data_IF_929226802921
#
_entry.id   IF_929226802921
#
_cell.length_a   1.000
_cell.length_b   1.000
_cell.length_c   1.000
_cell.angle_alpha   90.00
_cell.angle_beta   90.00
_cell.angle_gamma   90.00
#
_symmetry.space_group_name_H-M   'P 1'
#
loop_
_entity.id
_entity.type
_entity.pdbx_description
1 polymer ?
#
# COMPACT_ATOMS: atom_id res chain seq x y z
N UNK A 1 -26.25 -1.17 -13.71
CA UNK A 1 -26.46 -0.70 -14.85
C UNK A 1 -25.79 -2.10 -15.96
N UNK A 2 -27.12 -2.88 -16.44
CA UNK A 2 -26.58 -4.12 -17.14
C UNK A 2 -25.24 -3.93 -18.51
N UNK A 3 -25.18 -2.28 -19.03
CA UNK A 3 -24.32 -2.40 -20.32
C UNK A 3 -22.76 -2.39 -19.47
N UNK A 4 -22.74 -2.28 -18.43
CA UNK A 4 -21.19 -2.07 -17.37
C UNK A 4 -20.71 -3.37 -17.64
N UNK A 5 -21.65 -4.52 -17.58
CA UNK A 5 -21.18 -5.90 -17.42
C UNK A 5 -20.84 -6.32 -18.85
N UNK A 6 -21.09 -5.83 -20.00
CA UNK A 6 -20.99 -6.65 -21.14
C UNK A 6 -20.10 -6.50 -21.81
N UNK A 7 -19.06 -5.13 -21.28
CA UNK A 7 -17.89 -4.62 -21.77
C UNK A 7 -16.82 -4.94 -21.24
N UNK A 8 -15.58 -4.66 -21.73
CA UNK A 8 -14.24 -4.82 -21.35
C UNK A 8 -14.74 -3.82 -20.64
N UNK A 9 -13.91 -3.89 -19.47
CA UNK A 9 -13.44 -2.45 -18.62
C UNK A 9 -12.18 -1.50 -19.26
N UNK A 10 -12.17 -0.54 -18.89
CA UNK A 10 -10.93 0.50 -19.00
C UNK A 10 -9.77 0.41 -18.61
N UNK A 11 -9.06 -0.17 -18.95
CA UNK A 11 -7.69 -0.96 -18.70
C UNK A 11 -6.65 0.07 -18.01
N UNK A 12 -7.26 1.45 -18.37
CA UNK A 12 -6.34 2.61 -17.62
C UNK A 12 -6.75 2.98 -16.25
N UNK A 13 -8.07 2.85 -16.24
CA UNK A 13 -9.37 2.82 -15.13
C UNK A 13 -9.21 4.39 -15.05
N UNK A 14 -8.82 5.33 -16.39
CA UNK A 14 -8.76 6.39 -16.19
C UNK A 14 -10.01 7.70 -15.02
N UNK A 15 -10.94 7.12 -15.08
CA UNK A 15 -12.25 8.04 -14.18
C UNK A 15 -11.61 7.19 -12.90
N UNK A 16 -11.43 6.27 -12.66
CA UNK A 16 -10.99 6.10 -11.12
C UNK A 16 -9.61 7.03 -10.50
N UNK A 17 -8.76 6.81 -11.66
CA UNK A 17 -7.08 7.84 -11.22
C UNK A 17 -7.45 8.69 -11.16
N UNK A 18 -8.43 9.52 -11.81
CA UNK A 18 -8.80 10.88 -11.73
C UNK A 18 -9.35 11.45 -10.76
N UNK A 19 -10.51 10.51 -10.05
CA UNK A 19 -10.81 11.05 -8.75
C UNK A 19 -10.56 10.62 -7.98
N UNK A 20 -9.69 9.38 -7.45
CA UNK A 20 -8.06 8.79 -6.16
C UNK A 20 -7.22 10.39 -6.54
N UNK A 21 -6.72 10.51 -7.34
CA UNK A 21 -5.90 12.04 -7.73
C UNK A 21 -6.48 13.03 -7.40
N UNK A 22 -7.47 13.22 -7.54
CA UNK A 22 -8.81 15.10 -7.12
C UNK A 22 -8.40 14.52 -5.64
N UNK A 23 -9.25 13.16 -4.79
CA UNK A 23 -9.17 13.07 -3.41
C UNK A 23 -7.72 13.13 -2.96
N UNK A 24 -6.58 13.12 -2.94
CA UNK A 24 -5.18 12.48 -2.75
C UNK A 24 -4.46 14.56 -2.96
N UNK A 25 -5.17 15.28 -3.70
CA UNK A 25 -4.35 15.82 -3.87
C UNK A 25 -2.92 15.84 -4.76
N UNK A 26 -2.51 14.77 -5.81
CA UNK A 26 -1.58 14.10 -6.41
C UNK A 26 -1.97 13.57 -7.86
N UNK A 27 -1.28 14.00 -9.04
CA UNK A 27 -1.09 13.79 -10.04
C UNK A 27 -1.63 12.00 -10.39
N UNK A 28 -1.97 11.84 -11.34
CA UNK A 28 -3.53 10.92 -11.67
C UNK A 28 -1.95 9.61 -11.98
N UNK A 29 -0.64 9.68 -12.53
CA UNK A 29 0.52 9.19 -12.87
C UNK A 29 1.02 8.74 -11.88
N UNK A 30 1.02 9.08 -10.67
CA UNK A 30 1.09 8.85 -9.17
C UNK A 30 0.26 7.04 -8.70
N UNK A 31 -0.65 7.01 -9.74
CA UNK A 31 -2.00 5.72 -9.23
C UNK A 31 -1.88 5.08 -9.94
N UNK A 32 -2.40 3.36 -9.45
CA UNK A 32 -2.46 2.26 -10.31
C UNK A 32 -3.86 1.55 -9.34
N UNK A 33 -4.53 1.22 -10.27
CA UNK A 33 -5.97 0.44 -9.75
C UNK A 33 -5.21 -1.16 -9.21
N UNK A 34 -5.56 -2.08 -8.72
CA UNK A 34 -5.61 -3.31 -8.53
C UNK A 34 -6.63 -4.29 -8.06
N UNK A 35 -6.59 -5.17 -8.10
CA UNK A 35 -7.36 -6.68 -8.04
C UNK A 35 -7.63 -6.49 -6.72
N UNK A 36 -8.04 -5.79 -5.86
CA UNK A 36 -8.07 -5.63 -3.96
C UNK A 36 -6.32 -4.73 -3.76
N UNK A 37 -6.22 -4.72 -2.61
CA UNK A 37 -4.82 -4.62 -2.28
C UNK A 37 -3.84 -5.81 -2.64
N UNK A 38 -4.64 -7.25 -2.45
CA UNK A 38 -3.17 -8.17 -2.19
C UNK A 38 -2.88 -7.82 -3.64
N UNK A 39 -3.49 -8.00 -5.07
CA UNK A 39 -2.11 -7.60 -6.34
C UNK A 39 -1.23 -6.86 -5.98
N UNK A 40 -1.80 -5.37 -5.36
CA UNK A 40 -0.64 -4.81 -5.60
C UNK A 40 0.16 -4.78 -4.43
N UNK A 41 0.16 -5.93 -3.10
CA UNK A 41 0.95 -6.57 -2.49
C UNK A 41 1.77 -7.36 -2.94
N UNK A 42 1.50 -8.08 -4.28
CA UNK A 42 2.16 -9.23 -5.30
C UNK A 42 3.22 -8.29 -6.11
N UNK A 43 2.84 -6.76 -6.66
CA UNK A 43 3.74 -6.61 -7.47
C UNK A 43 5.42 -5.74 -6.72
N UNK A 44 4.15 -5.31 -5.83
CA UNK A 44 5.47 -4.83 -4.46
C UNK A 44 6.45 -5.81 -3.94
N UNK A 45 5.91 -6.93 -3.81
CA UNK A 45 6.42 -7.88 -2.68
C UNK A 45 7.60 -8.67 -4.31
N UNK A 46 7.45 -8.25 -5.78
CA UNK A 46 8.86 -8.29 -6.58
C UNK A 46 9.73 -7.20 -6.68
N UNK A 47 9.47 -6.05 -6.55
CA UNK A 47 10.33 -4.61 -6.29
C UNK A 47 11.13 -5.36 -5.09
N UNK A 48 10.32 -5.42 -4.06
CA UNK A 48 11.22 -5.91 -3.24
C UNK A 48 12.06 -7.21 -2.79
N UNK A 49 11.68 -7.99 -3.38
CA UNK A 49 12.34 -9.38 -3.45
C UNK A 49 14.20 -9.23 -4.66
N UNK A 50 13.58 -7.89 -5.18
CA UNK A 50 15.18 -7.40 -6.10
C UNK A 50 15.54 -6.60 -5.42
N UNK A 51 15.25 -5.68 -4.16
CA UNK A 51 16.25 -4.81 -3.14
C UNK A 51 16.33 -5.56 -2.18
N UNK A 52 16.14 -6.26 -1.92
CA UNK A 52 16.88 -7.34 -0.92
C UNK A 52 16.17 -7.73 -0.20
N UNK A 53 16.69 -8.10 1.55
CA UNK A 53 15.68 -8.47 2.92
C UNK A 53 14.61 -7.72 3.07
N UNK A 54 13.84 -8.33 3.13
CA UNK A 54 12.39 -6.89 4.13
C UNK A 54 12.13 -7.54 5.59
N UNK A 55 12.09 -6.44 6.08
CA UNK A 55 11.46 -6.34 6.94
C UNK A 55 9.80 -6.16 7.25
N UNK A 56 9.22 -7.37 7.51
CA UNK A 56 8.08 -7.55 8.33
C UNK A 56 7.05 -7.12 9.63
N UNK A 57 6.35 -6.44 10.00
CA UNK A 57 5.75 -6.63 11.25
C UNK A 57 5.02 -8.04 11.52
N UNK A 58 5.40 -7.59 13.04
CA UNK A 58 5.32 -9.14 13.89
C UNK A 58 4.37 -8.58 15.18
N UNK A 59 3.33 -9.19 15.67
CA UNK A 59 2.67 -9.80 14.74
C UNK A 59 2.11 -8.90 13.24
N UNK A 60 1.65 -9.41 12.31
CA UNK A 60 1.44 -8.80 10.77
C UNK A 60 0.34 -9.28 9.96
N UNK A 61 -0.45 -8.86 9.48
CA UNK A 61 -1.00 -9.21 8.24
C UNK A 61 -0.12 -10.29 7.25
N UNK A 62 -0.66 -11.63 7.41
CA UNK A 62 0.03 -12.74 6.69
C UNK A 62 0.56 -12.62 5.06
N UNK A 63 -0.34 -11.49 4.28
CA UNK A 63 -0.09 -11.69 2.87
C UNK A 63 1.09 -10.78 2.86
N UNK A 64 2.09 -10.28 2.90
CA UNK A 64 3.21 -9.86 2.88
C UNK A 64 4.40 -11.10 2.73
N UNK A 65 4.08 -12.14 3.65
CA UNK A 65 4.96 -13.26 3.74
C UNK A 65 4.47 -13.74 2.31
N UNK A 66 3.34 -14.19 2.09
CA UNK A 66 2.74 -14.75 0.89
C UNK A 66 2.87 -14.08 -0.19
N UNK A 67 2.69 -12.69 -0.11
CA UNK A 67 3.08 -12.00 -1.67
C UNK A 67 5.16 -12.03 -1.88
N UNK A 68 5.90 -12.40 -0.40
CA UNK A 68 7.13 -11.88 -1.16
C UNK A 68 7.71 -13.61 -1.50
N UNK A 69 6.48 -14.55 -0.89
CA UNK A 69 7.24 -16.04 -1.53
C UNK A 69 6.24 -16.29 -2.45
N UNK A 70 5.96 -15.31 -2.98
CA UNK A 70 5.44 -15.78 -4.51
C UNK A 70 6.37 -15.56 -5.68
N UNK A 71 7.96 -14.55 -5.17
CA UNK A 71 8.87 -14.03 -5.83
C UNK A 71 10.23 -14.61 -5.26
N UNK A 72 10.07 -15.54 -4.45
CA UNK A 72 11.39 -15.95 -3.43
C UNK A 72 12.06 -14.96 -2.89
N UNK A 73 11.59 -14.04 -2.20
CA UNK A 73 11.97 -12.68 -1.74
C UNK A 73 12.41 -13.05 0.19
N UNK A 74 12.98 -12.98 0.35
CA UNK A 74 13.60 -12.85 2.01
C UNK A 74 13.09 -12.09 3.05
N UNK A 75 12.43 -12.49 4.19
CA UNK A 75 12.12 -11.51 4.87
C UNK A 75 12.52 -12.18 6.24
N UNK A 76 12.56 -10.79 7.43
CA UNK A 76 13.03 -11.12 8.91
C UNK A 76 11.81 -10.69 9.75
N UNK A 77 11.59 -10.57 10.58
CA UNK A 77 10.37 -10.46 11.36
C UNK A 77 10.55 -8.90 11.96
N UNK A 78 9.68 -8.03 12.26
CA UNK A 78 9.99 -7.01 12.80
C UNK A 78 8.88 -7.00 14.16
N UNK A 79 9.59 -7.15 15.16
CA UNK A 79 8.65 -7.34 16.34
C UNK A 79 8.19 -5.93 17.09
N UNK A 80 6.59 -6.01 16.87
CA UNK A 80 6.39 -5.10 17.35
C UNK A 80 5.62 -4.77 18.69
N UNK A 81 5.45 -4.18 19.51
CA UNK A 81 5.26 -3.81 20.41
C UNK A 81 3.38 -4.46 20.60
N UNK A 82 2.91 -5.03 21.57
CA UNK A 82 1.43 -5.63 21.78
C UNK A 82 0.94 -4.64 22.09
N UNK A 83 0.86 -3.13 23.16
CA UNK A 83 0.72 -2.40 24.05
C UNK A 83 0.69 -1.39 23.59
N UNK A 84 -0.21 -0.24 23.34
CA UNK A 84 0.02 1.31 23.60
C UNK A 84 -0.58 1.76 24.05
N UNK A 85 -0.40 3.23 24.44
CA UNK A 85 -1.30 3.99 25.07
C UNK A 85 -2.20 4.94 24.25
N UNK A 86 -3.08 5.02 24.48
CA UNK A 86 -4.22 5.78 23.85
C UNK A 86 -4.50 5.33 22.46
N UNK A 87 -5.59 6.79 21.83
CA UNK A 87 -5.88 6.53 20.75
C UNK A 87 -4.94 7.60 19.39
N UNK A 88 -3.91 8.14 20.16
CA UNK A 88 -3.13 9.24 19.37
C UNK A 88 -2.15 8.50 18.54
N UNK A 89 -1.70 9.08 17.77
CA UNK A 89 -0.62 8.67 16.68
C UNK A 89 0.59 8.39 17.62
N UNK A 90 1.34 7.12 17.46
CA UNK A 90 2.90 7.04 18.19
C UNK A 90 3.65 7.02 17.16
N UNK A 91 4.77 7.09 18.00
CA UNK A 91 6.12 6.59 17.09
C UNK A 91 6.32 5.40 17.28
N UNK A 92 6.56 4.80 15.93
CA UNK A 92 7.06 3.39 15.47
C UNK A 92 8.48 3.63 16.37
N UNK A 93 8.62 1.77 16.89
CA UNK A 93 9.84 1.80 17.15
C UNK A 93 11.25 1.44 15.66
N UNK A 94 12.46 2.12 16.38
CA UNK A 94 13.58 1.67 15.39
C UNK A 94 13.58 0.09 14.77
N UNK A 95 13.52 0.22 13.26
CA UNK A 95 13.31 -1.10 12.95
C UNK A 95 14.83 -1.65 12.62
N UNK A 96 14.81 -3.22 12.99
CA UNK A 96 16.24 -3.87 12.64
C UNK A 96 16.76 -3.30 11.38
N UNK A 97 18.03 -3.61 10.95
CA UNK A 97 18.52 -3.57 9.38
C UNK A 97 18.12 -4.19 8.31
N UNK A 98 17.49 -3.59 7.39
CA UNK A 98 17.04 -4.54 6.31
C UNK A 98 17.37 -3.45 4.93
N UNK A 99 16.77 -3.68 4.00
CA UNK A 99 17.09 -3.29 2.39
C UNK A 99 15.40 -2.78 2.44
N UNK A 100 14.27 -3.51 2.43
CA UNK A 100 13.25 -3.25 2.49
C UNK A 100 12.13 -3.08 3.87
N UNK A 101 11.24 -2.00 4.01
CA UNK A 101 10.61 -2.12 5.38
C UNK A 101 9.10 -2.08 4.66
N UNK A 102 8.53 -2.95 5.30
CA UNK A 102 6.47 -2.98 5.26
C UNK A 102 6.20 -2.50 6.32
N UNK A 103 5.30 -1.50 6.43
CA UNK A 103 4.34 -0.90 7.52
C UNK A 103 2.47 -0.85 6.99
N UNK A 104 2.25 -1.01 8.03
CA UNK A 104 0.50 -1.07 8.19
C UNK A 104 0.41 -0.31 9.08
N UNK A 105 -0.21 0.56 8.59
CA UNK A 105 -0.72 1.62 9.30
C UNK A 105 -2.03 2.32 8.72
N UNK A 106 -3.23 2.20 10.30
CA UNK A 106 -2.93 1.34 11.61
C UNK A 106 -2.52 -0.08 10.53
N UNK A 107 -1.71 -0.47 12.24
CA UNK A 107 -0.94 -1.86 12.50
C UNK A 107 -2.35 -2.67 12.41
N UNK A 108 -2.10 -3.50 11.36
CA UNK A 108 -3.04 -4.73 11.58
C UNK A 108 -2.28 -6.15 12.33
N UNK A 109 -2.11 -6.58 13.44
CA UNK A 109 -3.74 -6.72 13.94
C UNK A 109 -4.12 -5.76 15.22
N UNK A 110 -3.00 -4.89 15.55
CA UNK A 110 -3.05 -4.02 17.10
C UNK A 110 -3.67 -3.09 16.81
N UNK A 111 -4.34 -2.56 15.64
CA UNK A 111 -5.09 -1.33 15.35
C UNK A 111 -4.16 0.08 15.95
N UNK A 112 -2.93 -0.15 16.18
CA UNK A 112 -1.90 0.76 16.22
C UNK A 112 -1.62 1.72 15.26
N UNK A 113 -2.12 3.12 15.58
CA UNK A 113 -1.41 4.46 14.69
C UNK A 113 -0.01 4.74 15.20
N UNK A 114 0.58 4.84 13.74
CA UNK A 114 1.97 5.44 13.79
C UNK A 114 1.99 6.82 13.07
N UNK A 115 2.69 7.88 13.72
CA UNK A 115 2.41 8.85 13.29
C UNK A 115 3.55 9.69 12.23
N UNK A 116 3.06 9.89 11.08
CA UNK A 116 3.93 10.19 9.84
C UNK A 116 4.93 11.12 10.12
N UNK A 117 5.16 11.66 11.13
CA UNK A 117 6.46 12.40 11.70
C UNK A 117 7.77 11.12 12.00
N UNK A 118 7.31 9.84 12.63
CA UNK A 118 7.89 8.82 13.11
C UNK A 118 8.32 8.31 12.15
N UNK A 119 7.33 7.82 10.63
CA UNK A 119 7.47 7.04 9.09
C UNK A 119 8.56 7.76 8.29
N UNK A 120 8.02 9.08 8.67
CA UNK A 120 9.22 10.04 6.93
C UNK A 120 10.72 9.84 6.81
N UNK A 121 11.12 9.37 8.55
CA UNK A 121 12.71 9.27 8.60
C UNK A 121 13.36 7.77 7.70
N UNK A 122 12.51 7.06 7.82
CA UNK A 122 12.55 5.37 7.38
C UNK A 122 12.48 5.80 5.73
N UNK A 123 12.17 6.46 5.18
CA UNK A 123 12.32 6.52 4.11
C UNK A 123 13.82 7.11 3.65
N UNK A 124 14.69 7.51 4.30
CA UNK A 124 15.70 7.70 4.20
C UNK A 124 17.21 6.78 4.21
N UNK A 125 16.01 5.61 5.34
CA UNK A 125 16.81 4.72 5.52
C UNK A 125 17.09 3.36 4.81
N UNK A 126 16.32 3.14 4.33
CA UNK A 126 15.76 1.51 3.86
C UNK A 126 15.63 1.83 1.48
N UNK A 127 16.26 1.05 1.40
CA UNK A 127 15.94 0.93 -0.15
C UNK A 127 14.71 0.91 -0.92
N UNK A 128 13.61 0.79 0.26
CA UNK A 128 11.98 0.76 -0.21
C UNK A 128 11.26 0.48 0.65
N UNK A 129 10.05 1.38 1.09
CA UNK A 129 9.19 1.05 1.95
C UNK A 129 7.65 1.06 1.35
N UNK A 130 7.31 0.10 1.92
CA UNK A 130 5.67 -0.27 1.56
C UNK A 130 5.25 -0.39 2.87
N UNK A 131 4.06 1.05 2.59
CA UNK A 131 3.30 1.35 3.60
C UNK A 131 1.54 0.88 3.10
N UNK A 132 0.97 -0.08 4.02
CA UNK A 132 0.00 -0.50 3.96
C UNK A 132 -1.14 0.59 4.65
N UNK A 133 -1.68 1.18 3.94
CA UNK A 133 -2.75 2.17 4.89
C UNK A 133 -4.48 1.95 4.40
N UNK A 134 -4.66 0.65 4.23
CA UNK A 134 -5.60 0.19 4.09
C UNK A 134 -6.91 0.29 5.12
N UNK A 135 -6.32 0.69 5.70
CA UNK A 135 -7.42 0.81 7.22
C UNK A 135 -7.41 2.44 7.60
N UNK A 136 -6.60 3.05 7.23
CA UNK A 136 -6.60 4.58 7.24
C UNK A 136 -7.44 5.80 7.22
N UNK A 137 -8.49 5.12 6.40
CA UNK A 137 -9.33 5.82 6.12
C UNK A 137 -10.70 5.73 6.87
N UNK A 138 -10.70 5.13 7.79
CA UNK A 138 -11.48 4.64 9.17
C UNK A 138 -10.80 5.49 10.08
N UNK A 139 -9.91 5.67 10.48
CA UNK A 139 -9.20 6.71 11.83
C UNK A 139 -10.07 7.64 11.39
N UNK A 140 -10.55 8.27 12.42
CA UNK A 140 -10.64 10.05 12.54
C UNK A 140 -9.70 10.74 12.22
N UNK A 141 -10.05 11.88 11.63
CA UNK A 141 -8.34 12.68 11.31
C UNK A 141 -7.38 11.77 10.80
N UNK A 142 -7.06 10.44 10.35
CA UNK A 142 -5.97 9.84 10.26
C UNK A 142 -5.47 10.04 9.28
N UNK A 143 -5.85 10.47 8.12
CA UNK A 143 -5.30 11.02 6.86
C UNK A 143 -4.54 12.08 6.41
N UNK A 144 -4.05 12.88 7.90
CA UNK A 144 -3.47 13.68 8.43
C UNK A 144 -1.93 13.05 8.59
N UNK A 145 -1.79 11.42 8.97
CA UNK A 145 -0.63 10.40 9.00
C UNK A 145 -0.39 9.75 7.57
N UNK A 146 -1.12 9.73 6.91
CA UNK A 146 -0.87 9.37 5.41
C UNK A 146 0.68 9.56 4.82
N UNK A 147 1.24 8.58 4.44
CA UNK A 147 2.49 9.19 3.54
C UNK A 147 1.85 9.05 1.85
N UNK A 148 0.91 9.19 1.58
CA UNK A 148 0.80 9.28 0.03
C UNK A 148 1.64 11.00 -0.17
N UNK A 149 1.50 12.13 0.38
CA UNK A 149 1.82 13.24 0.44
C UNK A 149 3.24 13.20 -0.13
N UNK A 150 3.94 12.76 0.32
CA UNK A 150 5.22 12.38 0.20
C UNK A 150 6.03 11.23 -1.36
N UNK A 151 4.67 10.95 -1.42
CA UNK A 151 5.01 10.29 -2.87
C UNK A 151 5.92 10.82 -3.94
N UNK A 152 5.42 12.19 -4.33
CA UNK A 152 5.94 12.65 -5.72
C UNK A 152 7.57 12.88 -5.50
N UNK A 153 7.66 13.08 -3.88
CA UNK A 153 9.37 13.35 -3.83
C UNK A 153 10.38 12.57 -3.34
N UNK A 154 9.52 11.37 -3.16
CA UNK A 154 10.31 10.14 -2.85
C UNK A 154 10.27 8.89 -3.78
N UNK A 155 11.46 8.61 -4.41
CA UNK A 155 11.39 7.34 -5.28
C UNK A 155 11.14 6.15 -4.88
N UNK A 156 11.58 5.49 -3.22
CA UNK A 156 11.86 4.35 -2.58
C UNK A 156 9.85 3.74 -1.75
N UNK A 157 9.17 4.75 -2.19
CA UNK A 157 8.30 5.22 -1.33
C UNK A 157 6.71 4.40 -2.17
N UNK A 158 6.47 3.18 -1.74
CA UNK A 158 4.89 2.49 -1.82
C UNK A 158 3.72 2.92 -1.21
N UNK A 159 2.31 3.59 -1.62
CA UNK A 159 1.46 3.39 -0.65
C UNK A 159 0.46 2.34 -1.08
N UNK A 160 -0.21 1.67 -0.17
CA UNK A 160 -1.21 1.05 -0.99
C UNK A 160 -2.18 1.36 0.02
N UNK A 161 -3.55 1.14 -0.43
CA UNK A 161 -4.84 1.75 -0.07
C UNK A 161 -5.94 0.32 -0.07
N UNK A 162 -7.03 0.25 0.24
CA UNK A 162 -7.75 -0.28 -0.08
C UNK A 162 -9.44 0.27 -0.18
N UNK A 163 -10.41 -0.22 -1.26
CA UNK A 163 -11.33 0.66 -1.41
C UNK A 163 -12.52 -0.35 -0.11
N UNK A 164 -11.56 -1.18 -0.28
CA UNK A 164 -13.40 -2.45 0.15
C UNK A 164 -13.48 -2.46 1.80
N UNK A 165 -12.59 -1.66 2.82
CA UNK A 165 -12.95 -1.56 3.93
C UNK A 165 -13.95 -0.36 4.04
N UNK A 166 -13.24 0.78 3.86
CA UNK A 166 -14.59 2.09 3.72
C UNK A 166 -16.00 2.03 3.29
N UNK A 167 -16.19 0.94 2.19
CA UNK A 167 -16.77 1.31 1.30
C UNK A 167 -17.82 0.04 1.00
N UNK A 168 -17.60 -1.10 2.51
CA UNK A 168 -18.25 -1.73 2.44
C UNK A 168 -18.20 -2.59 1.45
N UNK A 169 -17.46 -3.17 0.07
CA UNK A 169 -17.13 -3.35 -1.31
C UNK A 169 -16.41 -4.26 -1.36
N UNK A 170 -16.01 -5.50 -0.05
CA UNK A 170 -14.94 -6.43 -0.47
C UNK A 170 -15.29 -7.25 -1.75
N UNK A 171 -16.48 -7.66 -2.26
CA UNK A 171 -16.48 -8.63 -3.36
C UNK A 171 -16.57 -7.64 -4.29
N UNK A 172 -16.19 -6.87 -4.62
CA UNK A 172 -15.70 -6.28 -5.43
C UNK A 172 -14.29 -5.59 -6.09
N UNK A 173 -13.45 -5.75 -5.08
CA UNK A 173 -11.98 -6.88 -4.83
C UNK A 173 -11.35 -5.51 -5.71
N UNK A 174 -11.45 -4.32 -5.18
CA UNK A 174 -10.71 -3.30 -5.46
C UNK A 174 -9.84 -2.34 -4.37
N UNK A 175 -8.84 -1.85 -4.89
CA UNK A 175 -7.55 -1.37 -4.03
C UNK A 175 -6.91 -0.26 -5.36
N UNK A 176 -5.75 0.21 -4.37
CA UNK A 176 -4.87 1.22 -5.37
C UNK A 176 -3.71 1.21 -4.81
N UNK A 177 -2.64 1.47 -5.79
CA UNK A 177 -0.98 1.68 -5.21
C UNK A 177 -0.80 3.29 -5.83
N UNK A 178 -0.15 3.85 -4.80
CA UNK A 178 0.38 4.83 -5.09
C UNK A 178 2.17 5.05 -5.14
N UNK A 179 2.46 5.26 -5.94
CA UNK A 179 4.40 5.11 -6.34
C UNK A 179 4.64 6.15 -7.26
N UNK A 180 5.53 6.20 -7.58
CA UNK A 180 6.81 6.51 -8.93
C UNK A 180 5.68 5.87 -10.28
N UNK A 181 5.71 6.83 -11.05
CA UNK A 181 4.64 6.81 -12.49
C UNK A 181 5.97 5.23 -12.75
N UNK A 182 7.08 5.52 -13.11
CA UNK A 182 8.23 4.46 -13.89
C UNK A 182 7.65 2.46 -13.01
N UNK A 183 7.78 2.74 -11.62
CA UNK A 183 7.21 1.29 -10.88
C UNK A 183 5.56 1.38 -11.27
N UNK A 184 4.45 1.92 -11.44
CA UNK A 184 3.61 1.65 -11.93
C UNK A 184 3.56 1.22 -12.75
N UNK A 185 4.29 1.65 -14.19
CA UNK A 185 4.25 1.43 -15.32
C UNK A 185 4.76 0.04 -15.97
N UNK A 186 5.72 -0.78 -15.06
CA UNK A 186 5.86 -1.69 -14.89
C UNK A 186 5.50 -2.62 -14.42
N UNK A 187 4.53 -2.30 -13.31
CA UNK A 187 3.47 -3.20 -12.76
C UNK A 187 2.46 -3.65 -13.81
N UNK A 188 2.01 -2.57 -14.17
CA UNK A 188 1.14 -2.46 -15.34
C UNK A 188 1.46 -3.35 -16.82
N UNK A 189 2.42 -3.44 -17.01
CA UNK A 189 3.00 -4.02 -18.22
C UNK A 189 2.58 -5.44 -17.93
N UNK A 190 3.04 -5.68 -16.40
CA UNK A 190 2.96 -7.28 -16.35
C UNK A 190 1.72 -7.91 -16.26
N UNK A 191 1.28 -6.92 -15.51
CA UNK A 191 -0.33 -7.51 -14.84
C UNK A 191 -0.82 -8.16 -16.27
N UNK A 192 -2.66 -8.56 -16.09
CA UNK A 192 -3.69 -8.70 -16.92
C UNK A 192 -3.67 -7.45 -17.09
N UNK A 193 -4.34 -7.68 -18.72
CA UNK A 193 -4.70 -5.90 -19.34
C UNK A 193 -6.01 -5.81 -18.44
N UNK A 194 -6.78 -6.52 -17.91
CA UNK A 194 -8.20 -6.18 -17.04
C UNK A 194 -8.61 -7.01 -15.24
N UNK A 195 -7.50 -6.42 -14.94
CA UNK A 195 -7.05 -6.52 -13.71
C UNK A 195 -8.05 -6.64 -12.57
N UNK A 196 -9.14 -5.51 -13.05
CA UNK A 196 -10.15 -4.67 -11.93
C UNK A 196 -11.36 -4.43 -13.10
N UNK A 197 -12.70 -4.94 -12.56
CA UNK A 197 -14.06 -5.05 -12.77
C UNK A 197 -14.29 -3.54 -13.11
N UNK A 198 -15.62 -3.53 -14.26
CA UNK A 198 -15.59 -2.04 -14.47
C UNK A 198 -16.87 -1.82 -14.04
N UNK A 199 -17.50 -2.23 -12.58
CA UNK A 199 -18.51 -1.74 -11.87
C UNK A 199 -18.26 -0.62 -11.02
#
# INVERSE_FOLDING_TARGET
>A
SRSIIRDYPDRSHNQLRCDLARLHGVPSELLLAGNGAAELFTWAARDAAKSGPSLVPSPGFADYSRALGCWDGSWLRHQLPLTWSGDRPQAIPPPAEADVLWICNPHNPTGQLWSRASLEPLLKRFRLVICDEAFLPLVPDGEHQSLIPLVAETGNLVVIRSLTKLYGIAGLRLGYAVAQPERLQRWAHWRDPWPVNGI
#
